data_IF_215354946792
#
_entry.id   IF_215354946792
#
_cell.length_a   1.000
_cell.length_b   1.000
_cell.length_c   1.000
_cell.angle_alpha   90.00
_cell.angle_beta   90.00
_cell.angle_gamma   90.00
#
_symmetry.space_group_name_H-M   'P 1'
#
loop_
_entity.id
_entity.type
_entity.pdbx_description
1 polymer ?
#
# COMPACT_ATOMS: atom_id res chain seq x y z
N UNK A 1 35.29 -16.93 -34.44
CA UNK A 1 34.65 -17.34 -33.19
C UNK A 1 34.86 -15.86 -31.80
N UNK A 2 34.13 -16.26 -30.89
CA UNK A 2 33.00 -14.61 -30.77
C UNK A 2 33.11 -14.23 -29.55
N UNK A 3 33.24 -12.62 -30.00
CA UNK A 3 33.32 -11.91 -28.81
C UNK A 3 31.80 -10.68 -28.79
N UNK A 4 31.11 -11.16 -28.14
CA UNK A 4 30.18 -10.14 -27.26
C UNK A 4 29.62 -9.05 -27.34
N UNK A 5 29.13 -8.15 -27.69
CA UNK A 5 28.61 -6.85 -26.85
C UNK A 5 26.89 -6.74 -27.58
N UNK A 6 26.46 -7.53 -26.68
CA UNK A 6 24.73 -6.92 -26.94
C UNK A 6 24.71 -6.07 -25.41
N UNK A 7 24.54 -5.20 -25.58
CA UNK A 7 24.48 -4.28 -24.46
C UNK A 7 23.23 -2.92 -24.38
N UNK A 8 22.22 -3.40 -24.82
CA UNK A 8 21.09 -2.87 -24.23
C UNK A 8 21.27 -2.65 -22.64
N UNK A 9 20.86 -0.98 -22.63
CA UNK A 9 20.03 -0.76 -21.20
C UNK A 9 20.04 0.56 -21.48
N UNK A 10 18.78 0.79 -21.42
CA UNK A 10 17.35 1.65 -20.25
C UNK A 10 17.99 3.26 -20.36
N UNK A 11 16.83 3.54 -20.79
CA UNK A 11 16.75 5.04 -20.93
C UNK A 11 16.29 5.24 -19.51
N UNK A 12 17.31 5.86 -18.48
CA UNK A 12 16.88 6.67 -16.85
C UNK A 12 15.98 7.59 -17.40
N UNK A 13 14.38 7.57 -17.16
CA UNK A 13 13.00 8.29 -16.93
C UNK A 13 13.46 8.80 -15.29
N UNK A 14 13.59 9.74 -15.19
CA UNK A 14 13.99 10.63 -13.57
C UNK A 14 12.56 11.52 -14.02
N UNK A 15 11.51 11.05 -13.10
CA UNK A 15 10.00 11.63 -12.72
C UNK A 15 10.33 12.36 -11.88
N UNK A 16 10.04 13.40 -11.91
CA UNK A 16 10.28 14.69 -10.86
C UNK A 16 8.34 14.51 -10.19
N UNK A 17 8.54 14.22 -9.11
CA UNK A 17 7.43 14.37 -7.74
C UNK A 17 7.74 15.44 -7.56
N UNK A 18 6.44 16.72 -7.76
CA UNK A 18 6.25 18.06 -6.85
C UNK A 18 4.95 17.61 -5.68
N UNK A 19 5.25 18.37 -4.93
CA UNK A 19 4.88 17.84 -3.49
C UNK A 19 3.36 18.21 -3.59
N UNK A 20 2.37 17.49 -2.37
CA UNK A 20 1.07 17.68 -2.17
C UNK A 20 0.94 16.59 -1.83
N UNK A 21 0.61 16.40 -0.35
CA UNK A 21 -0.17 15.31 0.35
C UNK A 21 0.76 14.48 -0.05
N UNK A 22 1.93 13.34 0.20
CA UNK A 22 2.27 11.94 0.32
C UNK A 22 1.36 10.92 1.12
N UNK A 23 0.17 11.07 0.57
CA UNK A 23 -0.82 9.77 1.16
C UNK A 23 -0.28 8.54 0.55
N UNK A 24 0.94 8.26 1.15
CA UNK A 24 1.35 6.49 0.26
C UNK A 24 0.22 5.29 0.75
N UNK A 25 -0.37 4.80 -0.55
CA UNK A 25 -0.99 3.89 -0.31
C UNK A 25 -0.06 2.91 -0.58
N UNK A 26 0.26 2.05 0.89
CA UNK A 26 1.24 1.40 0.64
C UNK A 26 0.55 -0.27 0.74
N UNK A 27 -0.29 -0.50 0.54
CA UNK A 27 -1.07 -2.03 1.11
C UNK A 27 -2.51 -1.58 0.70
N UNK A 28 -2.57 -3.12 0.01
CA UNK A 28 -3.91 -3.45 -0.17
C UNK A 28 -4.35 -4.41 0.55
N UNK A 29 -5.20 -4.18 1.25
CA UNK A 29 -6.11 -5.65 2.18
C UNK A 29 -7.67 -6.39 1.79
N UNK A 30 -7.83 -7.31 1.40
CA UNK A 30 -9.17 -7.71 1.30
C UNK A 30 -9.89 -7.64 2.60
N UNK A 31 -10.73 -7.09 2.95
CA UNK A 31 -11.90 -6.72 3.90
C UNK A 31 -13.05 -6.62 3.67
N UNK A 32 -14.18 -7.09 4.77
CA UNK A 32 -14.99 -7.14 4.79
C UNK A 32 -15.51 -5.51 4.95
N UNK A 33 -16.42 -4.95 3.22
CA UNK A 33 -17.24 -3.86 3.41
C UNK A 33 -18.42 -3.59 4.14
N UNK A 34 -18.89 -2.98 5.08
CA UNK A 34 -19.96 -2.77 5.62
C UNK A 34 -20.69 -1.88 5.00
N UNK A 35 -20.66 -1.16 3.80
CA UNK A 35 -21.62 -1.04 2.82
C UNK A 35 -21.55 -1.85 1.43
N UNK A 36 -21.05 -2.96 1.07
CA UNK A 36 -20.99 -3.83 0.14
C UNK A 36 -21.29 -4.53 1.18
N UNK A 37 -21.48 -5.34 2.01
CA UNK A 37 -21.67 -6.43 2.49
C UNK A 37 -20.44 -7.39 2.23
N UNK A 38 -19.58 -7.27 1.19
CA UNK A 38 -18.73 -8.68 0.72
C UNK A 38 -17.84 -8.46 1.12
N UNK A 39 -16.41 -9.08 0.78
CA UNK A 39 -14.59 -9.15 0.99
C UNK A 39 -14.31 -8.41 -0.11
N UNK A 40 -14.36 -7.28 0.14
CA UNK A 40 -13.51 -6.33 -1.13
C UNK A 40 -12.04 -5.87 -0.64
N UNK A 41 -11.62 -5.49 -1.71
CA UNK A 41 -9.86 -4.82 -1.77
C UNK A 41 -10.60 -3.58 -1.28
N UNK A 42 -9.26 -3.36 -0.11
CA UNK A 42 -9.41 -1.96 0.76
C UNK A 42 -8.10 -1.11 0.44
N UNK A 43 -7.83 -0.09 0.06
CA UNK A 43 -6.45 0.74 -0.06
C UNK A 43 -6.42 0.84 1.77
N UNK A 44 -5.36 1.25 2.45
CA UNK A 44 -4.47 1.41 3.37
C UNK A 44 -3.82 2.82 2.88
N UNK A 45 -4.68 4.01 3.55
CA UNK A 45 -4.40 5.16 3.51
C UNK A 45 -3.11 5.69 4.53
N UNK A 46 -2.05 5.45 4.64
CA UNK A 46 -1.38 5.69 5.89
C UNK A 46 -0.77 7.05 5.63
N UNK A 47 -0.24 8.25 6.62
CA UNK A 47 0.28 9.13 6.94
C UNK A 47 1.78 8.99 7.05
N UNK A 48 2.62 9.31 6.24
CA UNK A 48 4.04 9.33 6.06
C UNK A 48 4.73 9.27 7.62
N UNK A 49 4.33 10.37 8.50
CA UNK A 49 4.91 10.59 9.81
C UNK A 49 4.43 9.97 11.12
N UNK A 50 3.22 8.46 10.78
CA UNK A 50 2.96 7.73 11.71
C UNK A 50 3.84 6.94 11.90
N UNK A 51 4.22 6.87 12.92
CA UNK A 51 4.58 5.84 13.94
C UNK A 51 3.80 4.47 14.03
N UNK A 52 4.47 3.56 13.80
CA UNK A 52 3.69 1.74 13.34
C UNK A 52 3.45 1.35 14.87
N UNK A 53 2.55 2.20 15.74
CA UNK A 53 2.23 1.09 16.70
C UNK A 53 0.61 0.11 16.66
N UNK A 54 1.04 -0.93 17.31
CA UNK A 54 0.05 -1.61 17.05
C UNK A 54 -1.42 -1.80 17.40
N UNK A 55 -2.01 -0.47 18.44
CA UNK A 55 -2.84 0.03 18.95
C UNK A 55 -3.69 1.09 17.70
N UNK A 56 -3.07 1.78 16.65
CA UNK A 56 -3.03 2.58 16.18
C UNK A 56 -4.14 2.17 14.83
N UNK A 57 -4.98 2.62 15.15
CA UNK A 57 -6.18 2.60 13.57
C UNK A 57 -6.01 3.09 12.49
N UNK A 58 -6.04 2.87 11.27
CA UNK A 58 -5.68 2.55 10.44
C UNK A 58 -6.98 2.99 9.24
N UNK A 59 -6.62 4.07 7.92
CA UNK A 59 -7.73 4.57 7.39
C UNK A 59 -7.46 3.56 6.38
N UNK A 60 -9.09 3.03 5.98
CA UNK A 60 -9.28 2.24 4.78
C UNK A 60 -9.95 2.61 3.82
N UNK A 61 -10.00 2.56 2.74
CA UNK A 61 -10.60 3.02 1.83
C UNK A 61 -11.07 1.60 1.00
N UNK A 62 -12.89 1.30 1.01
CA UNK A 62 -13.13 0.23 -0.40
C UNK A 62 -12.75 0.74 -1.49
N UNK A 63 -12.39 -0.19 -2.55
CA UNK A 63 -12.24 0.37 -3.90
C UNK A 63 -13.52 0.32 -4.53
N UNK A 64 -14.32 -0.72 -4.49
CA UNK A 64 -15.60 -0.79 -4.37
C UNK A 64 -16.83 0.17 -4.73
N UNK A 65 -16.52 0.61 -3.63
CA UNK A 65 -17.72 1.58 -2.63
C UNK A 65 -17.27 3.11 -2.48
N UNK A 66 -15.61 2.81 -2.46
CA UNK A 66 -15.16 4.41 -2.37
C UNK A 66 -15.35 4.77 -0.38
N UNK A 67 -16.45 4.28 0.17
CA UNK A 67 -16.96 3.86 1.63
C UNK A 67 -15.38 4.00 2.66
N UNK A 68 -14.97 4.68 3.49
CA UNK A 68 -13.60 5.16 4.02
C UNK A 68 -14.00 5.01 5.57
N UNK A 69 -12.80 3.72 6.28
CA UNK A 69 -13.62 3.32 7.30
C UNK A 69 -11.81 3.02 8.14
N UNK A 70 -12.27 3.17 9.85
CA UNK A 70 -11.04 3.46 10.43
C UNK A 70 -11.13 1.49 11.32
N UNK A 71 -10.15 0.99 10.78
CA UNK A 71 -10.00 -0.11 11.81
C UNK A 71 -8.65 -0.40 11.73
N UNK A 72 -8.58 -1.63 12.98
CA UNK A 72 -7.17 -1.80 13.55
C UNK A 72 -6.68 -2.53 12.30
N UNK A 73 -5.07 -2.31 12.25
CA UNK A 73 -4.54 -3.19 11.28
C UNK A 73 -4.32 -4.66 11.50
N UNK A 74 -3.96 -5.25 10.70
CA UNK A 74 -4.05 -7.06 10.81
C UNK A 74 -2.58 -6.86 11.35
N UNK A 75 -3.21 -7.89 12.59
CA UNK A 75 -1.87 -8.44 13.45
C UNK A 75 -0.90 -8.89 12.32
N UNK A 76 0.32 -8.67 12.31
CA UNK A 76 1.40 -9.59 11.57
C UNK A 76 1.49 -10.85 11.61
N UNK A 77 1.20 -12.07 10.93
CA UNK A 77 1.61 -13.32 11.40
C UNK A 77 2.60 -13.60 12.03
N UNK A 78 2.52 -14.05 13.22
CA UNK A 78 3.74 -13.71 14.16
C UNK A 78 5.17 -14.72 14.12
N UNK A 79 5.43 -14.82 12.35
CA UNK A 79 6.59 -15.45 12.45
C UNK A 79 7.60 -14.70 12.80
N UNK A 80 8.10 -13.90 12.67
CA UNK A 80 8.87 -12.70 13.15
C UNK A 80 9.29 -12.03 14.19
N UNK A 81 8.38 -12.61 15.68
CA UNK A 81 8.45 -12.34 17.02
C UNK A 81 8.83 -13.81 17.89
N UNK A 82 9.62 -14.49 17.67
CA UNK A 82 10.16 -15.85 17.92
C UNK A 82 11.60 -16.19 17.14
#
# INVERSE_FOLDING_TARGET
MPLARTRTHLHAYVLKLQQGATVCVQQEERRFCDRCMNRTAHEVIEEPDAIYTYKRRRLYRCRECGHRSFKRGLRPSAESVY
#
